data_IF_071171700298
#
_entry.id   IF_071171700298
#
_cell.length_a   1.000
_cell.length_b   1.000
_cell.length_c   1.000
_cell.angle_alpha   90.00
_cell.angle_beta   90.00
_cell.angle_gamma   90.00
#
_symmetry.space_group_name_H-M   'P 1'
#
loop_
_entity.id
_entity.type
_entity.pdbx_description
1 polymer ?
#
# COMPACT_ATOMS: atom_id res chain seq x y z
N UNK A 1 -46.14 -27.39 52.93
CA UNK A 1 -45.27 -27.28 52.02
C UNK A 1 -43.76 -27.87 52.69
N UNK A 2 -42.61 -28.43 52.05
CA UNK A 2 -42.03 -28.68 53.11
C UNK A 2 -40.84 -27.63 52.66
N UNK A 3 -39.96 -27.37 53.97
CA UNK A 3 -39.07 -26.36 53.43
C UNK A 3 -37.68 -26.27 52.59
N UNK A 4 -37.52 -27.94 52.26
CA UNK A 4 -36.13 -28.61 51.35
C UNK A 4 -37.43 -28.59 49.91
N UNK A 5 -38.06 -28.36 49.87
CA UNK A 5 -39.79 -27.87 48.25
C UNK A 5 -39.12 -26.79 48.07
N UNK A 6 -39.32 -25.59 49.15
CA UNK A 6 -39.10 -24.36 48.75
C UNK A 6 -37.66 -23.63 48.67
N UNK A 7 -36.82 -24.52 48.98
CA UNK A 7 -35.19 -24.30 48.95
C UNK A 7 -34.82 -24.71 47.15
N UNK A 8 -35.23 -25.98 46.98
CA UNK A 8 -35.44 -26.37 45.48
C UNK A 8 -35.70 -25.51 44.48
N UNK A 9 -37.24 -25.27 45.13
CA UNK A 9 -37.40 -24.18 44.06
C UNK A 9 -36.77 -22.66 44.03
N UNK A 10 -36.38 -22.46 45.12
CA UNK A 10 -35.55 -20.96 44.95
C UNK A 10 -34.41 -20.58 44.10
N UNK A 11 -33.38 -22.23 44.24
CA UNK A 11 -32.26 -22.65 43.65
C UNK A 11 -32.50 -22.63 42.65
N UNK A 12 -33.57 -23.32 41.46
CA UNK A 12 -33.88 -23.32 40.43
C UNK A 12 -34.44 -21.86 39.97
N UNK A 13 -35.10 -20.95 40.52
CA UNK A 13 -35.27 -19.55 40.22
C UNK A 13 -33.59 -18.94 39.90
N UNK A 14 -33.03 -19.27 40.90
CA UNK A 14 -31.17 -18.31 40.71
C UNK A 14 -30.42 -19.12 39.75
N UNK A 15 -31.00 -20.36 39.50
CA UNK A 15 -29.93 -20.68 38.21
C UNK A 15 -30.41 -20.05 36.83
N UNK A 16 -32.21 -20.19 36.18
CA UNK A 16 -32.89 -19.57 35.40
C UNK A 16 -32.36 -17.83 35.27
N UNK A 17 -32.02 -17.17 36.55
CA UNK A 17 -32.00 -15.77 36.50
C UNK A 17 -30.23 -15.71 35.88
N UNK A 18 -29.31 -16.48 36.80
CA UNK A 18 -27.95 -16.78 36.41
C UNK A 18 -27.79 -16.44 34.62
N UNK A 19 -28.43 -17.42 34.23
CA UNK A 19 -28.70 -18.39 32.73
C UNK A 19 -29.05 -16.70 31.82
N UNK A 20 -30.10 -16.35 32.72
CA UNK A 20 -30.93 -14.60 31.55
C UNK A 20 -29.70 -13.88 31.90
N UNK A 21 -28.92 -13.65 32.95
CA UNK A 21 -28.07 -12.58 33.12
C UNK A 21 -26.96 -12.95 32.15
N UNK A 22 -26.45 -14.43 32.05
CA UNK A 22 -25.30 -14.72 31.21
C UNK A 22 -24.93 -14.19 29.99
N UNK A 23 -26.50 -15.15 29.11
CA UNK A 23 -26.89 -14.65 28.41
C UNK A 23 -26.80 -13.17 27.88
N UNK A 24 -27.82 -12.25 28.35
CA UNK A 24 -27.19 -10.79 28.26
C UNK A 24 -25.90 -10.38 27.92
N UNK A 25 -25.19 -10.38 29.31
CA UNK A 25 -23.75 -10.01 29.33
C UNK A 25 -23.38 -10.73 27.97
N UNK A 26 -23.67 -12.19 27.19
CA UNK A 26 -22.79 -12.97 26.57
C UNK A 26 -22.98 -11.92 24.61
N UNK A 27 -24.55 -11.93 24.55
CA UNK A 27 -25.01 -10.69 23.45
C UNK A 27 -24.58 -9.31 23.47
N UNK A 28 -24.55 -8.54 24.52
CA UNK A 28 -23.45 -7.25 24.39
C UNK A 28 -22.03 -7.09 23.76
N UNK A 29 -21.45 -8.42 24.78
CA UNK A 29 -20.30 -8.48 24.26
C UNK A 29 -20.19 -8.85 22.69
N UNK A 30 -20.82 -9.89 22.26
CA UNK A 30 -20.45 -10.61 20.72
C UNK A 30 -21.03 -9.19 20.16
N UNK A 31 -21.94 -8.79 20.47
CA UNK A 31 -22.12 -7.03 19.26
C UNK A 31 -21.35 -6.09 19.52
N UNK A 32 -20.41 -5.77 20.81
CA UNK A 32 -19.55 -4.96 21.20
C UNK A 32 -18.08 -5.70 20.00
N UNK A 33 -17.64 -7.18 19.89
CA UNK A 33 -17.12 -7.72 18.78
C UNK A 33 -17.07 -7.43 17.73
N UNK A 34 -18.56 -7.46 16.94
CA UNK A 34 -19.38 -7.40 15.91
C UNK A 34 -18.76 -5.71 15.67
N UNK A 35 -19.37 -4.98 16.71
CA UNK A 35 -19.32 -3.53 16.03
C UNK A 35 -17.84 -3.05 16.40
N UNK A 36 -16.78 -3.49 16.89
CA UNK A 36 -15.49 -3.18 17.38
C UNK A 36 -14.68 -2.74 15.69
N UNK A 37 -14.08 -1.60 15.48
CA UNK A 37 -14.06 -0.79 14.58
C UNK A 37 -12.74 -1.71 13.74
N UNK A 38 -12.18 -2.52 14.19
CA UNK A 38 -10.67 -3.47 13.95
C UNK A 38 -10.64 -4.18 12.73
N UNK A 39 -11.77 -4.56 12.63
CA UNK A 39 -11.86 -6.05 11.88
C UNK A 39 -12.81 -5.99 10.53
N UNK A 40 -13.27 -4.88 10.21
CA UNK A 40 -13.93 -4.80 9.15
C UNK A 40 -13.06 -4.91 7.66
N UNK A 41 -13.37 -5.19 6.58
CA UNK A 41 -12.73 -5.46 5.37
C UNK A 41 -13.32 -4.79 4.40
N UNK A 42 -12.48 -3.07 4.79
CA UNK A 42 -12.79 -1.72 3.68
C UNK A 42 -11.67 -1.79 2.94
N UNK A 43 -12.60 -1.38 1.67
CA UNK A 43 -11.80 -0.80 0.27
C UNK A 43 -11.82 0.93 0.49
N UNK A 44 -10.68 1.35 0.54
CA UNK A 44 -10.35 3.04 0.25
C UNK A 44 -10.27 3.17 -1.33
N UNK A 45 -10.76 3.68 -2.29
CA UNK A 45 -10.78 4.15 -3.45
C UNK A 45 -9.59 5.31 -3.34
N UNK A 46 -8.74 5.53 -3.83
CA UNK A 46 -7.53 6.74 -3.69
C UNK A 46 -7.88 8.03 -4.98
N UNK A 47 -8.65 7.11 -6.24
CA UNK A 47 -8.89 7.61 -7.20
C UNK A 47 -10.02 6.91 -8.11
N UNK A 48 -10.95 7.04 -9.19
CA UNK A 48 -11.70 6.32 -9.84
C UNK A 48 -11.68 7.11 -11.41
N UNK A 49 -11.25 6.53 -12.06
CA UNK A 49 -11.03 6.74 -13.67
C UNK A 49 -9.45 7.10 -14.13
N UNK A 50 -9.05 7.59 -15.37
CA UNK A 50 -7.55 7.16 -15.94
C UNK A 50 -7.24 8.38 -15.81
N UNK A 51 -6.13 8.67 -15.21
CA UNK A 51 -4.85 9.54 -14.89
C UNK A 51 -3.56 9.38 -15.68
N UNK A 52 -3.32 10.25 -16.78
CA UNK A 52 -2.38 9.95 -17.62
C UNK A 52 -1.43 10.75 -16.37
N UNK A 53 -0.14 10.51 -16.71
CA UNK A 53 1.14 10.82 -16.03
C UNK A 53 1.61 11.90 -16.38
N UNK A 54 1.57 12.55 -17.95
CA UNK A 54 1.64 13.44 -18.72
C UNK A 54 0.90 14.80 -18.36
N UNK A 55 -0.59 14.33 -18.30
CA UNK A 55 -0.96 15.70 -18.03
C UNK A 55 -1.72 16.34 -16.39
N UNK A 56 -1.09 15.51 -15.76
CA UNK A 56 -1.67 15.32 -13.93
C UNK A 56 -0.14 15.41 -13.51
N UNK A 57 -0.82 16.28 -12.51
CA UNK A 57 0.19 17.33 -11.47
C UNK A 57 0.52 15.78 -10.71
N UNK A 58 1.52 15.70 -9.69
CA UNK A 58 1.04 14.90 -8.61
C UNK A 58 0.22 14.89 -7.44
N UNK A 59 -0.80 13.59 -7.58
CA UNK A 59 -2.06 12.84 -7.10
C UNK A 59 -1.33 13.00 -5.50
N UNK A 60 -1.59 14.17 -4.41
CA UNK A 60 -1.18 14.02 -3.46
C UNK A 60 -2.55 13.81 -2.06
N UNK A 61 -2.03 12.57 -1.43
CA UNK A 61 -3.55 12.40 -0.47
C UNK A 61 -3.21 12.04 1.16
N UNK A 62 -3.70 13.10 1.62
CA UNK A 62 -3.33 12.56 3.12
C UNK A 62 -3.76 11.50 3.67
N UNK A 63 -3.05 10.80 4.97
CA UNK A 63 -3.13 9.29 5.15
C UNK A 63 -3.24 9.44 6.87
N UNK A 64 -2.72 10.63 7.66
CA UNK A 64 -2.37 10.66 9.10
C UNK A 64 -3.16 11.90 9.77
N UNK A 65 -3.77 12.93 8.96
CA UNK A 65 -4.94 13.65 9.39
C UNK A 65 -5.92 13.83 8.86
N UNK A 66 -6.64 13.58 10.20
CA UNK A 66 -8.31 12.91 9.67
C UNK A 66 -9.39 14.05 9.19
N UNK A 67 -8.49 15.54 10.00
CA UNK A 67 -8.60 16.89 9.16
C UNK A 67 -9.04 17.23 7.91
N UNK A 68 -8.17 16.50 7.48
CA UNK A 68 -7.66 17.34 5.90
C UNK A 68 -8.82 16.47 5.07
N UNK A 69 -9.01 17.63 3.94
CA UNK A 69 -10.38 17.84 2.81
C UNK A 69 -9.73 16.34 2.23
N UNK A 70 -8.36 16.12 2.03
CA UNK A 70 -8.23 14.55 1.12
C UNK A 70 -7.51 13.75 1.74
N UNK A 71 -8.29 13.81 3.03
CA UNK A 71 -7.61 12.28 3.69
C UNK A 71 -8.71 11.22 3.81
N UNK A 72 -7.10 10.50 2.89
CA UNK A 72 -7.91 8.60 3.22
C UNK A 72 -7.40 7.88 3.97
N UNK A 73 -8.25 7.03 4.79
CA UNK A 73 -8.06 6.09 5.51
C UNK A 73 -7.39 5.00 4.83
N UNK A 74 -6.16 4.83 4.78
CA UNK A 74 -5.60 3.32 4.34
C UNK A 74 -4.28 2.36 5.47
N UNK A 75 -5.49 2.79 6.94
CA UNK A 75 -4.69 1.49 7.99
C UNK A 75 -4.79 0.39 7.60
N UNK A 76 -3.95 -0.64 8.05
CA UNK A 76 -3.92 -1.80 7.29
C UNK A 76 -5.09 -3.02 8.56
N UNK A 77 -5.17 -4.05 8.04
CA UNK A 77 -6.02 -4.39 9.22
C UNK A 77 -4.89 -5.78 9.57
N UNK A 78 -5.59 -6.32 10.95
CA UNK A 78 -4.54 -7.25 11.46
C UNK A 78 -5.32 -8.61 11.77
N UNK A 79 -4.48 -9.58 11.00
CA UNK A 79 -5.17 -10.75 10.40
C UNK A 79 -5.41 -11.52 11.84
N UNK A 80 -5.58 -13.03 11.61
CA UNK A 80 -6.02 -13.62 12.80
C UNK A 80 -4.61 -14.29 13.36
N UNK A 81 -3.91 -14.27 12.88
CA UNK A 81 -2.09 -14.58 13.18
C UNK A 81 -1.69 -13.35 13.92
N UNK A 82 -2.05 -12.28 13.90
CA UNK A 82 -1.49 -10.95 14.76
C UNK A 82 -1.19 -10.02 13.23
N UNK A 83 -0.56 -10.32 12.58
CA UNK A 83 0.22 -10.21 11.84
C UNK A 83 -0.72 -8.40 10.54
N UNK A 84 0.19 -7.34 10.27
CA UNK A 84 -0.57 -6.40 9.66
C UNK A 84 -0.76 -6.95 8.00
N UNK A 85 -2.17 -6.96 7.27
CA UNK A 85 -2.56 -7.55 6.36
C UNK A 85 -2.87 -6.32 5.17
N UNK A 86 -2.58 -5.59 3.72
CA UNK A 86 -3.44 -4.95 3.16
C UNK A 86 -3.37 -5.40 2.21
N UNK A 87 -3.57 -4.92 0.50
CA UNK A 87 -3.70 -5.09 -0.57
C UNK A 87 -3.20 -3.78 -1.13
N UNK A 88 -2.75 -3.35 -2.62
CA UNK A 88 -3.20 -2.53 -3.36
C UNK A 88 -3.39 -3.31 -4.74
N UNK A 89 -4.77 -2.88 -5.48
CA UNK A 89 -5.02 -2.44 -6.92
C UNK A 89 -5.11 -1.66 -7.90
N UNK A 90 -4.83 -1.60 -8.99
CA UNK A 90 -4.74 -0.81 -9.88
C UNK A 90 -4.90 -1.30 -11.51
N UNK A 91 -5.35 -0.50 -12.30
CA UNK A 91 -5.07 -0.88 -13.80
C UNK A 91 -3.69 0.03 -14.27
N UNK A 92 -3.03 -0.11 -15.21
CA UNK A 92 -1.43 0.34 -15.56
C UNK A 92 -1.67 0.04 -17.11
N UNK A 93 -1.25 1.42 -17.76
CA UNK A 93 -1.26 0.79 -19.39
C UNK A 93 0.04 1.94 -19.52
N UNK A 94 0.79 0.81 -20.40
CA UNK A 94 2.14 1.00 -20.77
C UNK A 94 2.27 1.54 -22.28
N UNK A 95 2.95 2.53 -22.72
CA UNK A 95 4.23 2.59 -24.48
C UNK A 95 5.43 2.09 -24.17
N UNK A 96 5.95 1.43 -24.09
CA UNK A 96 7.28 1.18 -24.27
C UNK A 96 8.19 1.84 -25.17
N UNK A 97 7.48 2.56 -26.14
CA UNK A 97 8.54 3.07 -27.51
C UNK A 97 8.17 4.69 -26.74
N UNK A 98 7.79 5.35 -26.17
CA UNK A 98 7.58 6.47 -25.76
C UNK A 98 8.38 6.62 -23.97
N UNK A 99 8.52 5.53 -23.90
CA UNK A 99 9.62 5.47 -22.47
C UNK A 99 10.97 5.90 -23.04
N UNK A 100 11.29 7.09 -22.18
CA UNK A 100 12.75 7.82 -22.40
C UNK A 100 13.76 7.68 -21.40
N UNK A 101 15.04 6.89 -21.27
CA UNK A 101 15.66 7.08 -20.39
C UNK A 101 15.93 5.88 -19.60
N UNK A 102 17.19 6.16 -18.77
CA UNK A 102 17.84 4.45 -18.00
C UNK A 102 17.48 4.58 -16.69
N UNK A 103 16.30 5.42 -16.33
CA UNK A 103 16.05 5.72 -14.84
C UNK A 103 14.44 4.76 -14.59
N UNK A 104 14.29 4.08 -13.11
CA UNK A 104 12.93 4.17 -13.23
C UNK A 104 11.81 5.12 -12.41
N UNK A 105 11.01 5.12 -13.37
CA UNK A 105 9.54 5.85 -12.54
C UNK A 105 8.58 5.49 -11.72
N UNK A 106 8.68 6.04 -10.65
CA UNK A 106 7.89 6.18 -9.46
C UNK A 106 5.98 5.93 -10.01
N UNK A 107 5.80 4.96 -9.32
CA UNK A 107 4.29 4.86 -9.90
C UNK A 107 3.11 5.15 -8.44
N UNK A 108 3.76 4.93 -7.72
CA UNK A 108 2.98 4.96 -5.99
C UNK A 108 4.01 5.41 -4.70
N UNK A 109 4.18 6.27 -3.85
CA UNK A 109 4.84 6.24 -3.22
C UNK A 109 3.48 6.61 -1.71
N UNK A 110 4.18 5.56 -1.07
CA UNK A 110 3.55 6.08 0.62
C UNK A 110 4.57 6.23 1.66
N UNK A 111 4.68 7.59 2.05
CA UNK A 111 5.96 8.03 2.09
C UNK A 111 6.68 9.71 1.99
N UNK A 112 7.71 9.61 2.56
CA UNK A 112 8.67 10.92 2.11
C UNK A 112 9.29 11.22 1.09
N UNK A 113 8.98 12.15 0.20
CA UNK A 113 9.77 12.70 -0.75
C UNK A 113 11.07 12.83 -1.18
N UNK A 114 11.99 13.44 0.13
CA UNK A 114 13.12 13.32 0.37
C UNK A 114 13.90 11.89 0.10
N UNK A 115 14.67 12.49 -0.92
CA UNK A 115 15.95 11.63 -1.32
C UNK A 115 17.19 12.04 -0.20
N UNK A 116 17.94 10.89 0.28
CA UNK A 116 19.04 10.84 1.28
C UNK A 116 19.62 9.64 0.96
N UNK A 117 20.95 10.09 1.00
CA UNK A 117 22.14 8.98 0.84
C UNK A 117 22.05 7.86 2.01
N UNK A 118 22.32 6.44 1.67
CA UNK A 118 22.18 5.87 2.60
C UNK A 118 23.79 5.05 2.53
N UNK A 119 24.63 5.59 3.43
CA UNK A 119 25.96 5.14 3.41
C UNK A 119 26.57 3.72 4.08
N UNK A 120 24.93 2.93 4.35
CA UNK A 120 25.26 1.48 4.74
C UNK A 120 25.32 0.76 3.14
N UNK A 121 26.12 -0.36 3.44
CA UNK A 121 26.24 -1.74 2.21
C UNK A 121 24.92 -2.08 1.91
N UNK A 122 24.11 -1.42 1.10
CA UNK A 122 22.47 -1.42 0.94
C UNK A 122 22.57 -3.25 0.47
N UNK A 123 21.74 -3.98 0.32
CA UNK A 123 21.09 -5.39 -0.64
C UNK A 123 20.42 -4.45 -1.99
N UNK A 124 19.92 -3.55 -1.34
CA UNK A 124 19.13 -2.70 -2.84
C UNK A 124 20.27 -2.19 -3.51
N UNK A 125 20.55 -2.63 -5.05
CA UNK A 125 21.30 -1.96 -5.70
C UNK A 125 20.54 -0.88 -6.33
N UNK A 126 19.41 -0.43 -6.05
CA UNK A 126 18.43 0.63 -7.33
C UNK A 126 18.97 1.89 -7.59
N UNK A 127 19.95 2.82 -6.80
CA UNK A 127 20.39 3.31 -6.92
C UNK A 127 21.90 3.44 -6.90
N UNK A 128 22.43 4.16 -8.41
CA UNK A 128 23.99 4.21 -8.44
C UNK A 128 25.12 5.09 -7.96
N UNK A 129 23.83 5.90 -6.44
CA UNK A 129 24.64 7.23 -5.93
C UNK A 129 24.76 6.50 -3.98
N UNK A 130 24.06 5.41 -3.67
CA UNK A 130 23.75 5.09 -2.69
C UNK A 130 22.37 6.11 -2.21
N UNK A 131 22.03 6.41 -3.05
CA UNK A 131 20.82 7.43 -2.61
C UNK A 131 18.95 6.77 -2.95
N UNK A 132 18.53 6.92 -1.86
CA UNK A 132 17.08 6.52 -1.78
C UNK A 132 16.21 7.11 -1.18
N UNK A 133 15.19 6.86 -1.08
CA UNK A 133 13.74 7.42 -0.06
C UNK A 133 13.79 6.22 0.93
N UNK A 134 14.45 6.95 1.89
CA UNK A 134 14.37 6.41 2.88
C UNK A 134 13.27 6.01 4.15
N UNK A 135 11.90 6.98 3.75
CA UNK A 135 10.51 6.54 4.14
C UNK A 135 9.80 6.46 3.35
N UNK A 136 9.28 4.50 3.23
CA UNK A 136 8.67 4.59 2.10
C UNK A 136 7.87 3.03 2.55
N UNK A 137 6.76 2.88 2.74
CA UNK A 137 5.71 1.34 2.77
C UNK A 137 4.55 2.02 1.92
N UNK A 138 3.97 2.08 0.55
CA UNK A 138 5.12 0.98 -0.01
C UNK A 138 5.14 2.14 -1.14
N UNK A 139 6.73 1.73 -1.61
CA UNK A 139 7.32 2.58 -2.80
C UNK A 139 7.56 1.20 -4.25
N UNK A 140 6.11 1.65 -5.00
CA UNK A 140 6.37 0.88 -6.29
C UNK A 140 6.76 1.47 -7.77
N UNK A 141 7.75 0.79 -7.97
CA UNK A 141 8.70 1.37 -9.09
C UNK A 141 8.20 0.62 -10.58
N UNK A 142 8.39 1.48 -11.56
CA UNK A 142 8.46 0.61 -13.01
C UNK A 142 10.02 0.58 -13.59
N UNK A 143 10.89 -0.30 -13.59
CA UNK A 143 11.62 -0.35 -14.72
C UNK A 143 11.46 0.89 -16.05
N UNK A 144 12.99 1.01 -16.55
CA UNK A 144 13.24 2.01 -17.25
C UNK A 144 12.23 1.60 -18.88
N UNK A 145 12.62 0.33 -18.86
CA UNK A 145 11.78 -0.42 -20.37
C UNK A 145 10.50 -0.63 -20.02
N UNK A 146 10.12 -0.35 -18.96
CA UNK A 146 8.34 -1.13 -18.41
C UNK A 146 8.48 -2.58 -19.32
N UNK A 147 9.55 -3.48 -18.32
CA UNK A 147 9.34 -5.26 -18.87
C UNK A 147 9.49 -5.43 -16.93
N UNK A 148 9.39 -4.52 -15.67
CA UNK A 148 9.38 -4.98 -14.56
C UNK A 148 8.79 -3.64 -13.38
N UNK A 149 8.45 -4.40 -12.54
CA UNK A 149 7.99 -3.83 -11.36
C UNK A 149 8.77 -4.06 -10.25
N UNK A 150 9.20 -2.84 -9.21
CA UNK A 150 9.69 -3.54 -8.47
C UNK A 150 8.50 -3.06 -6.65
N UNK A 151 8.65 -3.26 -5.95
CA UNK A 151 7.71 -3.34 -4.72
C UNK A 151 8.98 -3.22 -3.29
N UNK A 152 8.67 -2.24 -2.75
CA UNK A 152 9.50 -1.60 -1.31
C UNK A 152 8.75 -0.98 -0.59
N UNK A 153 8.80 -1.82 0.55
CA UNK A 153 8.89 -1.07 2.08
C UNK A 153 9.58 -0.91 3.08
N UNK A 154 9.50 -0.05 4.03
CA UNK A 154 10.53 -0.23 5.45
C UNK A 154 10.05 -1.66 6.27
N UNK A 155 11.14 -1.74 7.06
CA UNK A 155 10.74 -2.40 7.76
C UNK A 155 11.16 -2.02 9.48
N UNK A 156 10.69 -2.07 10.10
CA UNK A 156 10.85 -2.16 11.57
C UNK A 156 12.78 -1.85 11.99
N UNK A 157 13.63 -2.62 11.31
CA UNK A 157 14.71 -3.24 11.53
C UNK A 157 15.64 -1.95 10.40
N UNK A 158 15.19 -2.21 8.94
CA UNK A 158 15.93 -1.54 8.25
C UNK A 158 15.15 -0.69 6.70
N UNK A 159 15.84 -0.18 5.97
CA UNK A 159 14.52 0.32 5.10
C UNK A 159 14.10 0.00 4.21
N UNK A 160 14.70 -1.52 3.70
CA UNK A 160 14.25 -2.09 2.40
C UNK A 160 14.07 -3.61 3.30
N UNK A 161 13.17 -4.43 2.42
CA UNK A 161 12.99 -5.92 2.96
C UNK A 161 13.31 -6.78 1.37
N UNK A 162 13.63 -7.77 1.64
CA UNK A 162 14.80 -8.29 0.77
C UNK A 162 13.37 -9.90 0.42
N UNK A 163 13.32 -10.87 -0.52
CA UNK A 163 12.99 -11.76 -0.82
C UNK A 163 13.94 -12.88 -0.39
N UNK A 164 12.91 -13.69 0.70
CA UNK A 164 13.18 -15.36 0.97
C UNK A 164 13.97 -15.66 0.10
N UNK A 165 15.43 -15.29 -0.85
CA UNK A 165 15.99 -16.41 -1.41
C UNK A 165 16.93 -17.02 -0.93
N UNK A 166 18.08 -18.44 -0.91
CA UNK A 166 19.03 -19.07 -1.09
C UNK A 166 20.37 -18.18 -0.40
N UNK A 167 20.39 -17.44 -1.78
CA UNK A 167 21.84 -16.54 -1.61
C UNK A 167 21.06 -14.95 -2.47
N UNK A 168 21.28 -13.77 -1.33
CA UNK A 168 21.48 -12.81 -1.29
C UNK A 168 22.94 -12.27 -2.15
N UNK A 169 22.61 -11.22 -3.33
CA UNK A 169 23.75 -10.85 -4.31
C UNK A 169 24.02 -9.68 -3.61
N UNK A 170 25.31 -9.31 -2.77
CA UNK A 170 25.24 -7.44 -2.44
C UNK A 170 25.64 -6.97 -3.74
N UNK A 171 25.66 -5.67 -4.09
CA UNK A 171 25.27 -4.92 -4.98
C UNK A 171 27.31 -4.62 -5.46
N UNK A 172 27.51 -5.02 -4.79
CA UNK A 172 29.24 -5.05 -5.53
C UNK A 172 29.47 -6.40 -6.42
N UNK A 173 28.60 -7.68 -6.26
CA UNK A 173 28.41 -8.77 -7.05
C UNK A 173 27.37 -8.99 -7.69
N UNK A 174 26.19 -7.66 -7.57
CA UNK A 174 25.32 -7.65 -8.82
C UNK A 174 25.39 -7.32 -10.41
N UNK A 175 24.93 -8.12 -11.37
CA UNK A 175 25.34 -7.46 -12.55
C UNK A 175 24.24 -6.20 -12.30
N UNK A 176 24.88 -4.90 -12.79
CA UNK A 176 24.02 -3.53 -12.61
C UNK A 176 23.65 -3.12 -13.98
N UNK A 177 23.61 -4.19 -15.25
CA UNK A 177 23.79 -3.70 -16.63
C UNK A 177 22.12 -3.91 -16.96
N UNK A 178 21.76 -5.22 -16.14
CA UNK A 178 20.46 -5.66 -16.66
C UNK A 178 19.07 -5.08 -15.34
N UNK A 179 18.53 -4.74 -15.32
CA UNK A 179 17.15 -4.11 -14.33
C UNK A 179 17.16 -5.42 -13.22
N UNK A 180 16.22 -6.80 -14.33
CA UNK A 180 16.15 -7.57 -13.35
C UNK A 180 17.27 -8.07 -12.34
N UNK A 181 18.88 -8.20 -13.01
CA UNK A 181 19.88 -8.53 -11.84
C UNK A 181 19.96 -7.92 -10.91
N UNK A 182 20.03 -6.65 -11.06
CA UNK A 182 20.36 -5.23 -10.11
C UNK A 182 18.83 -5.09 -8.93
N UNK A 183 17.83 -5.51 -9.51
CA UNK A 183 16.50 -5.55 -8.36
C UNK A 183 16.26 -6.73 -7.61
N UNK A 184 16.93 -8.05 -7.74
CA UNK A 184 16.88 -8.98 -8.03
C UNK A 184 16.30 -9.69 -6.72
N UNK A 185 16.94 -8.78 -5.41
CA UNK A 185 16.77 -9.25 -4.02
C UNK A 185 15.66 -8.15 -3.52
N UNK A 186 14.50 -7.85 -4.37
CA UNK A 186 13.91 -6.77 -4.05
C UNK A 186 12.80 -7.78 -4.28
N UNK A 187 11.72 -6.92 -3.39
CA UNK A 187 10.11 -7.98 -4.26
C UNK A 187 9.65 -7.19 -5.55
N UNK A 188 9.12 -8.03 -6.36
CA UNK A 188 8.83 -7.64 -8.16
C UNK A 188 8.57 -8.03 -9.19
N UNK A 189 7.73 -7.79 -10.13
CA UNK A 189 7.38 -8.59 -11.40
C UNK A 189 8.77 -8.33 -12.57
N UNK A 190 9.31 -9.54 -12.67
CA UNK A 190 11.00 -9.03 -13.88
C UNK A 190 10.42 -9.44 -14.73
N UNK A 191 9.60 -9.64 -15.29
CA UNK A 191 9.01 -10.58 -17.24
C UNK A 191 7.91 -9.82 -17.61
N UNK A 192 7.68 -8.48 -17.73
CA UNK A 192 6.52 -7.90 -17.78
C UNK A 192 6.59 -7.64 -19.48
N UNK A 193 5.61 -8.69 -20.21
CA UNK A 193 5.67 -8.48 -21.78
C UNK A 193 4.25 -7.96 -22.32
N UNK A 194 3.80 -6.77 -21.67
CA UNK A 194 2.97 -5.95 -21.53
C UNK A 194 3.36 -4.47 -22.47
N UNK A 195 3.08 -4.26 -23.81
CA UNK A 195 2.99 -3.45 -24.33
C UNK A 195 1.70 -2.68 -24.98
N UNK A 196 1.45 -1.56 -25.34
CA UNK A 196 -0.04 -0.76 -25.53
C UNK A 196 -1.57 -1.28 -25.46
N UNK A 197 -1.11 -1.49 -23.90
CA UNK A 197 -2.80 -2.66 -23.38
C UNK A 197 -2.54 -1.82 -21.76
N UNK A 198 -4.01 -2.12 -21.45
CA UNK A 198 -3.94 -2.15 -20.27
C UNK A 198 -3.96 -3.57 -19.58
N UNK A 199 -3.47 -3.96 -18.62
CA UNK A 199 -2.88 -4.40 -17.52
C UNK A 199 -3.41 -4.39 -15.60
N UNK A 200 -4.27 -5.11 -15.34
CA UNK A 200 -4.30 -4.96 -14.18
C UNK A 200 -3.17 -5.65 -12.91
N UNK A 201 -2.64 -4.91 -12.17
CA UNK A 201 -1.85 -5.49 -11.18
C UNK A 201 -2.34 -5.49 -9.27
N UNK A 202 -2.64 -6.17 -9.12
CA UNK A 202 -2.64 -6.25 -7.06
C UNK A 202 -1.19 -6.72 -6.36
N UNK A 203 -0.81 -5.92 -5.93
CA UNK A 203 -0.20 -5.87 -4.62
C UNK A 203 -0.34 -6.52 -3.66
N UNK A 204 -0.36 -7.75 -2.90
CA UNK A 204 -1.13 -8.19 -1.79
C UNK A 204 0.09 -8.53 -0.92
N UNK A 205 0.03 -8.11 0.44
CA UNK A 205 0.93 -7.89 1.38
C UNK A 205 0.42 -8.22 2.86
N UNK A 206 0.96 -9.73 3.29
CA UNK A 206 0.87 -10.12 4.63
C UNK A 206 1.50 -10.44 5.74
N UNK A 207 1.81 -9.70 6.62
CA UNK A 207 2.43 -10.85 7.51
C UNK A 207 2.22 -12.20 7.76
N UNK A 208 3.27 -13.01 8.15
CA UNK A 208 3.01 -14.11 8.42
C UNK A 208 3.81 -14.70 9.56
N UNK A 209 3.08 -15.16 10.40
CA UNK A 209 3.51 -16.33 11.91
C UNK A 209 3.40 -17.43 10.98
N UNK A 210 4.30 -18.35 10.72
CA UNK A 210 4.22 -19.78 10.55
C UNK A 210 3.73 -20.33 11.67
N UNK A 211 2.41 -21.10 12.51
CA UNK A 211 2.53 -22.02 13.16
C UNK A 211 3.13 -23.06 12.93
N UNK A 212 3.12 -23.82 12.18
CA UNK A 212 3.91 -25.06 11.94
C UNK A 212 5.65 -24.90 11.69
N UNK A 213 6.51 -24.02 11.50
CA UNK A 213 7.50 -24.04 12.07
C UNK A 213 8.34 -23.21 12.69
N UNK A 214 8.64 -22.88 14.06
CA UNK A 214 9.02 -21.55 14.85
C UNK A 214 10.20 -21.02 14.62
N UNK A 215 10.96 -21.62 13.35
CA UNK A 215 12.13 -20.83 12.63
C UNK A 215 11.99 -19.99 11.64
N UNK A 216 10.24 -19.82 11.51
CA UNK A 216 9.77 -18.83 10.29
C UNK A 216 8.69 -17.88 11.31
N UNK A 217 8.78 -17.88 12.66
CA UNK A 217 8.16 -16.68 13.43
C UNK A 217 8.51 -14.92 12.44
N UNK A 218 7.81 -14.13 12.38
CA UNK A 218 7.89 -13.32 11.72
C UNK A 218 8.57 -12.82 10.36
N UNK A 219 7.83 -13.76 9.27
CA UNK A 219 8.49 -13.30 8.19
C UNK A 219 6.91 -12.58 7.24
N UNK A 220 7.05 -12.01 5.99
CA UNK A 220 6.12 -11.20 5.40
C UNK A 220 6.25 -12.11 4.11
N UNK A 221 4.59 -12.09 3.80
CA UNK A 221 4.65 -12.66 2.34
C UNK A 221 3.83 -11.55 1.84
N UNK A 222 4.24 -11.86 0.07
CA UNK A 222 4.12 -11.04 -1.24
C UNK A 222 3.31 -11.58 -1.95
N UNK A 223 2.12 -11.47 -2.62
CA UNK A 223 1.46 -12.16 -3.87
C UNK A 223 1.42 -10.98 -4.74
N UNK A 224 1.87 -11.10 -6.08
CA UNK A 224 1.83 -10.20 -6.91
C UNK A 224 0.75 -11.05 -7.96
N UNK A 225 -0.16 -10.52 -8.41
CA UNK A 225 -1.00 -10.77 -9.38
C UNK A 225 -0.92 -9.82 -10.31
N UNK A 226 -0.95 -10.14 -11.83
CA UNK A 226 -0.74 -9.69 -13.25
C UNK A 226 -2.06 -10.19 -14.01
N UNK A 227 -3.12 -9.38 -14.23
CA UNK A 227 -4.52 -9.72 -15.29
C UNK A 227 -5.19 -11.33 -14.16
N UNK A 228 -5.03 -10.84 -13.02
CA UNK A 228 -5.86 -12.25 -12.14
C UNK A 228 -5.12 -13.47 -11.99
N UNK A 229 -3.72 -13.56 -12.41
CA UNK A 229 -3.25 -14.29 -12.49
C UNK A 229 -1.81 -14.52 -11.79
N UNK A 230 -1.65 -15.04 -10.28
CA UNK A 230 -0.79 -15.02 -9.60
C UNK A 230 0.51 -15.49 -10.41
N UNK A 231 1.43 -14.03 -10.17
CA UNK A 231 2.74 -14.48 -11.07
C UNK A 231 4.32 -14.17 -10.07
N UNK A 232 3.87 -14.05 -8.80
CA UNK A 232 4.91 -14.41 -7.79
C UNK A 232 4.03 -14.06 -6.46
N UNK A 233 4.72 -15.19 -5.78
CA UNK A 233 4.53 -15.35 -4.68
C UNK A 233 5.95 -15.71 -3.43
N UNK A 234 5.67 -15.08 -3.04
CA UNK A 234 7.65 -14.60 -2.01
C UNK A 234 7.11 -14.56 -0.57
N UNK A 235 7.96 -14.90 -0.12
CA UNK A 235 8.21 -14.44 1.38
C UNK A 235 9.47 -13.77 1.44
N UNK A 236 9.18 -12.95 2.38
CA UNK A 236 10.27 -11.73 2.51
C UNK A 236 11.03 -11.76 3.91
N UNK A 237 12.01 -11.67 3.95
CA UNK A 237 13.09 -11.53 4.82
C UNK A 237 13.70 -10.18 5.45
N UNK A 238 14.31 -9.73 6.25
CA UNK A 238 14.70 -8.36 6.89
C UNK A 238 16.00 -8.85 7.38
N UNK A 239 17.25 -8.47 6.95
CA UNK A 239 18.22 -8.55 6.81
C UNK A 239 19.38 -7.39 7.28
N UNK A 240 20.00 -7.47 8.71
CA UNK A 240 21.07 -6.20 9.08
C UNK A 240 21.93 -7.06 9.66
N UNK A 241 23.05 -6.30 9.37
CA UNK A 241 24.42 -6.81 9.72
C UNK A 241 24.62 -8.56 9.52
N UNK A 242 24.24 -8.75 8.55
CA UNK A 242 24.25 -10.54 8.06
C UNK A 242 23.74 -11.90 8.87
N UNK A 243 22.68 -10.85 9.92
CA UNK A 243 21.81 -11.25 10.56
C UNK A 243 20.02 -11.24 10.14
N UNK A 244 19.33 -12.22 9.86
CA UNK A 244 17.81 -12.18 9.66
C UNK A 244 16.99 -11.62 10.84
N UNK A 245 15.88 -10.93 10.82
CA UNK A 245 14.82 -10.06 11.62
C UNK A 245 14.15 -10.13 10.80
N UNK A 246 12.54 -10.24 11.77
CA UNK A 246 11.75 -10.04 11.43
C UNK A 246 11.14 -9.13 10.24
N UNK A 247 10.50 -9.58 9.72
CA UNK A 247 9.85 -8.84 8.35
C UNK A 247 8.61 -8.07 8.47
N UNK A 248 8.16 -7.67 9.88
CA UNK A 248 7.20 -6.55 10.17
C UNK A 248 7.44 -5.51 8.99
N UNK A 249 6.30 -5.16 8.55
CA UNK A 249 5.95 -3.95 7.98
C UNK A 249 6.24 -2.49 9.33
N UNK A 250 6.46 -1.21 8.80
CA UNK A 250 6.47 -0.07 9.06
C UNK A 250 5.60 0.16 9.06
N UNK A 251 4.67 0.94 9.35
CA UNK A 251 3.41 1.86 8.89
C UNK A 251 4.00 3.11 8.85
N UNK A 252 4.19 3.87 7.92
CA UNK A 252 5.03 5.08 7.98
C UNK A 252 3.69 6.22 8.23
N UNK A 253 3.49 7.44 8.72
CA UNK A 253 3.18 8.42 9.18
C UNK A 253 3.08 9.32 7.99
N UNK A 254 3.09 9.53 6.52
CA UNK A 254 3.43 10.11 5.76
C UNK A 254 2.20 10.23 4.47
N UNK A 255 2.12 10.86 3.77
CA UNK A 255 0.80 11.18 2.96
C UNK A 255 1.70 10.18 1.33
N UNK A 256 0.35 9.52 0.65
CA UNK A 256 0.47 8.71 -0.38
C UNK A 256 0.72 9.81 -1.58
N UNK A 257 1.39 9.50 -2.79
CA UNK A 257 1.92 10.23 -3.64
C UNK A 257 1.34 9.11 -4.85
N UNK A 258 0.53 9.71 -6.33
CA UNK A 258 0.98 9.03 -7.05
C UNK A 258 1.44 9.59 -8.18
N UNK A 259 2.31 9.30 -9.18
CA UNK A 259 3.34 9.82 -10.24
C UNK A 259 4.05 10.93 -9.56
N UNK A 260 4.87 10.92 -8.37
CA UNK A 260 5.81 11.85 -7.66
C UNK A 260 6.49 12.34 -8.73
N UNK A 261 6.48 14.04 -8.83
CA UNK A 261 7.86 14.47 -9.10
C UNK A 261 8.91 14.52 -8.36
N UNK A 262 10.00 14.29 -8.80
CA UNK A 262 11.28 14.61 -7.95
C UNK A 262 11.82 15.15 -8.82
N UNK A 263 12.67 16.56 -8.08
CA UNK A 263 13.58 17.50 -8.98
C UNK A 263 15.23 16.96 -9.48
N UNK A 264 15.86 18.15 -9.54
CA UNK A 264 16.51 17.84 -10.30
C UNK A 264 18.07 16.73 -10.08
N UNK A 265 17.62 15.82 -9.02
CA UNK A 265 18.63 15.09 -8.42
C UNK A 265 18.51 13.49 -8.65
N UNK A 266 18.08 13.83 -9.95
CA UNK A 266 18.78 12.71 -11.31
C UNK A 266 18.44 11.38 -10.54
N UNK A 267 17.99 10.73 -9.75
CA UNK A 267 17.95 9.33 -9.36
C UNK A 267 16.93 8.17 -10.35
N UNK A 268 15.70 8.93 -10.53
CA UNK A 268 14.27 8.70 -10.73
C UNK A 268 14.43 9.23 -12.50
N UNK A 269 13.12 8.66 -12.60
CA UNK A 269 12.83 9.10 -14.45
C UNK A 269 12.13 10.89 -13.82
N UNK A 270 12.36 11.38 -15.01
CA UNK A 270 11.22 12.74 -14.88
C UNK A 270 9.73 12.18 -15.55
N UNK A 271 9.06 13.12 -15.53
CA UNK A 271 7.49 12.44 -15.82
C UNK A 271 7.81 12.60 -17.18
N UNK A 272 6.81 11.93 -17.65
CA UNK A 272 6.92 11.74 -19.07
C UNK A 272 6.52 12.32 -19.91
N UNK A 273 7.00 12.76 -21.35
CA UNK A 273 7.14 14.32 -22.02
C UNK A 273 5.97 14.07 -22.71
N UNK A 274 5.29 12.96 -23.00
CA UNK A 274 4.41 12.73 -24.32
C UNK A 274 3.21 12.15 -23.18
N UNK A 275 1.99 12.32 -23.94
CA UNK A 275 0.63 11.89 -23.87
C UNK A 275 0.59 10.46 -23.66
N UNK A 276 -0.43 9.73 -23.03
CA UNK A 276 -0.12 8.25 -23.20
C UNK A 276 1.01 7.72 -23.48
N UNK A 277 1.94 8.11 -22.44
CA UNK A 277 3.03 7.14 -21.93
C UNK A 277 3.34 6.07 -20.83
N UNK A 278 2.54 6.91 -20.01
CA UNK A 278 1.75 5.69 -19.19
C UNK A 278 0.75 6.35 -18.13
N UNK A 279 -0.20 5.61 -18.12
CA UNK A 279 -1.60 5.73 -17.73
C UNK A 279 -2.01 4.71 -16.45
N UNK A 280 -2.46 5.31 -15.59
CA UNK A 280 -3.14 4.50 -14.09
C UNK A 280 -4.74 4.91 -13.57
N UNK A 281 -5.23 3.63 -13.99
CA UNK A 281 -6.71 4.04 -13.61
C UNK A 281 -7.37 3.26 -12.19
N UNK A 282 -7.99 3.64 -11.79
CA UNK A 282 -9.00 3.27 -10.68
C UNK A 282 -7.69 2.35 -9.52
N UNK A 283 -6.73 3.07 -8.92
CA UNK A 283 -5.81 3.00 -7.77
C UNK A 283 -7.11 2.36 -6.82
N UNK A 284 -6.68 1.55 -6.22
CA UNK A 284 -7.28 1.22 -4.73
C UNK A 284 -6.84 0.24 -3.77
N UNK A 285 -7.04 0.66 -2.56
CA UNK A 285 -6.47 0.20 -1.23
C UNK A 285 -7.25 -0.58 -0.60
N UNK A 286 -7.27 -1.69 -0.07
CA UNK A 286 -7.87 -2.55 0.69
C UNK A 286 -7.09 -3.11 1.50
N UNK A 287 -7.61 -2.93 2.94
CA UNK A 287 -6.88 -3.61 4.44
C UNK A 287 -6.64 -4.52 4.98
N UNK A 288 -7.36 -5.42 4.01
CA UNK A 288 -7.00 -6.92 4.26
C UNK A 288 -6.11 -7.87 2.66
N UNK A 289 -5.82 -9.13 3.14
CA UNK A 289 -5.36 -9.51 1.89
C UNK A 289 -6.66 -10.42 1.08
N UNK A 290 -6.56 -9.49 -0.38
CA UNK A 290 -7.56 -9.96 -1.66
C UNK A 290 -6.81 -11.68 -1.61
N UNK A 291 -7.93 -12.42 -1.86
CA UNK A 291 -7.77 -14.26 -2.35
C UNK A 291 -7.80 -13.94 -3.91
N UNK A 292 -7.33 -15.07 -4.59
CA UNK A 292 -7.11 -14.92 -5.74
C UNK A 292 -8.21 -15.13 -6.73
N UNK A 293 -9.80 -15.17 -5.89
CA UNK A 293 -10.80 -15.14 -6.39
C UNK A 293 -10.90 -13.71 -6.16
N UNK A 294 -10.83 -13.17 -5.08
CA UNK A 294 -11.48 -11.69 -4.90
C UNK A 294 -10.97 -10.60 -6.42
N UNK A 295 -9.59 -11.07 -6.37
CA UNK A 295 -8.41 -10.50 -7.26
C UNK A 295 -9.01 -11.03 -9.09
N UNK A 296 -9.26 -11.83 -9.07
CA UNK A 296 -10.16 -12.61 -10.45
C UNK A 296 -11.77 -11.42 -10.63
N UNK A 297 -12.44 -12.02 -9.70
CA UNK A 297 -13.09 -11.07 -9.54
C UNK A 297 -12.67 -9.33 -9.83
N UNK A 298 -12.32 -8.94 -9.46
CA UNK A 298 -11.89 -7.21 -9.88
C UNK A 298 -11.96 -7.16 -11.02
N UNK A 299 -10.39 -8.05 -11.62
CA UNK A 299 -10.41 -8.12 -12.86
C UNK A 299 -11.22 -8.66 -14.00
N UNK A 300 -12.17 -8.75 -13.84
CA UNK A 300 -13.23 -9.29 -15.23
C UNK A 300 -14.91 -8.25 -14.51
N UNK A 301 -14.23 -7.64 -13.40
CA UNK A 301 -15.28 -6.41 -13.49
C UNK A 301 -14.58 -5.42 -14.44
N UNK A 302 -13.53 -5.05 -14.62
CA UNK A 302 -12.46 -4.10 -15.29
C UNK A 302 -12.53 -2.77 -14.87
N UNK A 303 -11.95 -1.49 -15.07
CA UNK A 303 -12.05 -0.21 -14.94
C UNK A 303 -13.08 0.94 -15.27
N UNK A 304 -12.97 1.76 -14.73
CA UNK A 304 -13.78 2.72 -15.35
C UNK A 304 -12.93 3.88 -16.27
N UNK A 305 -13.26 3.49 -17.42
CA UNK A 305 -12.90 4.53 -18.55
C UNK A 305 -12.79 6.24 -18.88
N UNK A 306 -13.53 6.82 -17.47
CA UNK A 306 -13.20 8.33 -18.13
C UNK A 306 -12.24 8.71 -17.23
N UNK A 307 -11.80 9.64 -17.61
CA UNK A 307 -10.80 10.40 -17.52
C UNK A 307 -10.89 10.98 -15.83
N UNK A 308 -9.86 10.49 -14.78
CA UNK A 308 -10.34 11.18 -13.30
C UNK A 308 -9.68 12.77 -13.16
N UNK A 309 -10.84 13.08 -12.78
CA UNK A 309 -11.17 14.53 -12.56
C UNK A 309 -10.93 14.72 -11.22
N UNK A 310 -9.44 15.64 -10.49
CA UNK A 310 -9.72 15.63 -9.44
C UNK A 310 -10.93 16.64 -8.57
N UNK A 311 -11.30 16.16 -7.28
CA UNK A 311 -12.35 17.25 -6.71
C UNK A 311 -12.15 18.50 -6.64
N UNK A 312 -12.47 19.40 -7.52
CA UNK A 312 -12.75 21.11 -7.08
C UNK A 312 -12.92 21.43 -6.13
N UNK A 313 -11.87 22.17 -5.19
CA UNK A 313 -11.75 22.71 -3.80
C UNK A 313 -12.66 23.94 -3.70
N UNK A 314 -13.75 23.83 -3.54
CA UNK A 314 -14.73 24.59 -3.04
C UNK A 314 -14.52 25.38 -2.26
N UNK A 315 -13.77 25.93 -1.14
CA UNK A 315 -13.49 26.38 0.05
C UNK A 315 -12.80 27.52 -0.53
N UNK A 316 -11.91 27.06 -1.09
CA UNK A 316 -11.07 28.70 -1.83
C UNK A 316 -12.27 29.48 -2.55
N UNK A 317 -12.55 29.95 -3.21
CA UNK A 317 -13.54 30.83 -3.48
C UNK A 317 -14.49 31.13 -3.16
N UNK A 318 -14.94 30.90 -1.56
CA UNK A 318 -15.49 31.31 -0.30
C UNK A 318 -14.94 32.80 0.03
N UNK A 319 -13.47 32.02 0.10
CA UNK A 319 -12.90 33.28 0.54
C UNK A 319 -12.66 34.58 -0.09
N UNK A 320 -12.33 34.24 -1.16
CA UNK A 320 -12.08 35.79 -2.17
C UNK A 320 -13.36 36.56 -2.65
N UNK A 321 -14.48 36.09 -2.49
CA UNK A 321 -15.34 36.57 -2.41
C UNK A 321 -16.42 37.97 -1.29
N UNK A 322 -14.87 37.61 -0.03
CA UNK A 322 -16.40 38.02 1.31
C UNK A 322 -14.89 39.44 0.98
N UNK A 323 -13.85 40.09 0.85
CA UNK A 323 -12.90 40.73 0.23
C UNK A 323 -13.45 42.06 -0.77
N UNK A 324 -14.10 41.82 -1.59
CA UNK A 324 -14.11 42.98 -2.66
C UNK A 324 -15.52 44.01 -2.56
N UNK A 325 -15.38 44.84 -1.28
CA UNK A 325 -16.46 45.54 -0.89
C UNK A 325 -16.23 46.09 0.37
N UNK A 326 -15.32 47.01 0.05
CA UNK A 326 -14.73 48.48 0.80
C UNK A 326 -13.64 49.02 0.50
N UNK A 327 -13.57 49.18 -0.76
CA UNK A 327 -12.49 50.69 -1.00
C UNK A 327 -12.66 51.38 -1.57
N UNK A 328 -13.54 52.06 -1.57
CA UNK A 328 -14.09 53.42 -1.89
C UNK A 328 -13.72 54.64 -0.84
N UNK A 329 -13.76 55.97 -1.17
CA UNK A 329 -13.60 56.73 -0.13
C UNK A 329 -12.66 56.77 0.93
N UNK A 330 -11.67 57.42 0.82
CA UNK A 330 -10.65 59.11 1.77
C UNK A 330 -9.77 59.12 1.58
N UNK A 331 -9.73 59.73 0.21
CA UNK A 331 -8.09 60.74 0.49
C UNK A 331 -8.85 62.09 0.79
N UNK A 332 -8.25 62.77 1.74
CA UNK A 332 -8.61 63.96 2.54
C UNK A 332 -7.56 64.01 3.46
#
# INVERSE_FOLDING_TARGET
>A
MDTSLIQIIIALIIVILMGYISYNIYTIEFEKLLKGSNTLKKETSIFNGIVDFYSNSDLKSNTFDISADNYLDISPSINQQGGAEYSYNFWLYLDKSKLKGNKDSILLLKGNKDILVNTNKTLNCSSDSDKTIMIKNPLVRLSPKGDGIAVEYNNIVTIDSYQDINKIKSCDLADKTVWKNKNGNLLGVYDLDLDKKWFMITIVMKEVSAPDNILFNNKASSKIYVNGALISDKNVETIYNDKIYSATFKNNKAPLYVNPSYGTDNIYAEKPTEADTIKMADLKYYNYSLSGDEVTKIYNYGFTKSTYNPPLNTKKMVVSNKNSGNSLIKDL
#
